data_IF_758673265361
#
_entry.id   IF_758673265361
#
_cell.length_a   1.000
_cell.length_b   1.000
_cell.length_c   1.000
_cell.angle_alpha   90.00
_cell.angle_beta   90.00
_cell.angle_gamma   90.00
#
_symmetry.space_group_name_H-M   'P 1'
#
loop_
_entity.id
_entity.type
_entity.pdbx_description
1 polymer ?
#
# COMPACT_ATOMS: atom_id res chain seq x y z
N UNK A 1 -7.25 22.88 -74.17
CA UNK A 1 -7.17 21.90 -73.34
C UNK A 1 -6.83 22.08 -71.94
N UNK A 2 -7.42 21.76 -70.59
CA UNK A 2 -7.59 22.65 -69.64
C UNK A 2 -7.20 21.40 -68.49
N UNK A 3 -6.15 21.85 -68.36
CA UNK A 3 -5.66 20.87 -67.18
C UNK A 3 -6.13 20.84 -65.71
N UNK A 4 -6.92 20.10 -65.28
CA UNK A 4 -7.19 20.78 -63.62
C UNK A 4 -6.38 19.58 -63.17
N UNK A 5 -5.77 20.55 -62.01
CA UNK A 5 -4.96 19.49 -60.82
C UNK A 5 -6.18 19.60 -59.60
N UNK A 6 -6.09 18.47 -58.52
CA UNK A 6 -6.38 18.35 -58.04
C UNK A 6 -6.37 19.01 -56.73
N UNK A 7 -7.00 19.52 -55.74
CA UNK A 7 -6.65 20.17 -54.14
C UNK A 7 -6.56 19.07 -53.44
N UNK A 8 -5.18 19.68 -52.78
CA UNK A 8 -4.87 18.50 -51.94
C UNK A 8 -5.63 19.34 -50.02
N UNK A 9 -6.13 18.08 -49.87
CA UNK A 9 -7.03 18.27 -48.46
C UNK A 9 -5.60 18.14 -47.51
N UNK A 10 -5.84 20.13 -47.12
CA UNK A 10 -4.65 20.12 -46.40
C UNK A 10 -5.55 19.01 -44.30
N UNK A 11 -4.91 18.47 -44.00
CA UNK A 11 -5.36 17.22 -43.00
C UNK A 11 -5.01 18.44 -41.46
N UNK A 12 -5.75 19.41 -41.02
CA UNK A 12 -5.60 20.53 -39.56
C UNK A 12 -5.05 19.05 -38.84
N UNK A 13 -3.70 18.52 -38.47
CA UNK A 13 -3.79 17.93 -37.33
C UNK A 13 -4.37 19.07 -35.82
N UNK A 14 -5.31 18.99 -35.08
CA UNK A 14 -5.60 19.60 -34.12
C UNK A 14 -4.89 18.90 -33.24
N UNK A 15 -3.78 19.87 -32.62
CA UNK A 15 -2.75 19.60 -31.38
C UNK A 15 -3.51 20.04 -30.03
N UNK A 16 -3.94 18.66 -29.63
CA UNK A 16 -4.72 18.68 -27.67
C UNK A 16 -4.21 19.19 -27.27
N UNK A 17 -4.22 20.02 -26.01
CA UNK A 17 -3.33 20.96 -25.18
C UNK A 17 -3.07 20.15 -24.06
N UNK A 18 -1.93 19.65 -24.26
CA UNK A 18 -1.37 18.77 -22.97
C UNK A 18 -2.00 19.31 -22.07
N UNK A 19 -2.48 18.56 -21.05
CA UNK A 19 -2.99 19.04 -19.53
C UNK A 19 -1.78 19.05 -19.11
N UNK A 20 -1.50 20.45 -18.47
CA UNK A 20 -0.42 20.42 -17.62
C UNK A 20 -0.45 19.97 -16.35
N UNK A 21 -0.14 18.59 -16.05
CA UNK A 21 -0.21 18.32 -14.53
C UNK A 21 0.25 19.31 -13.90
N UNK A 22 -0.89 20.35 -13.08
CA UNK A 22 -0.02 20.84 -11.85
C UNK A 22 0.62 20.53 -11.15
N UNK A 23 1.99 21.03 -10.99
CA UNK A 23 2.67 20.65 -10.00
C UNK A 23 1.88 20.34 -8.67
N UNK A 24 1.80 19.43 -8.15
CA UNK A 24 0.80 18.94 -7.10
C UNK A 24 2.22 19.52 -5.65
N UNK A 25 2.01 20.72 -4.74
CA UNK A 25 3.35 20.46 -3.96
C UNK A 25 3.46 19.33 -3.17
N UNK A 26 4.73 19.10 -2.94
CA UNK A 26 5.15 17.72 -2.64
C UNK A 26 5.09 18.08 -1.31
N UNK A 27 4.15 18.22 -0.38
CA UNK A 27 3.97 18.09 0.95
C UNK A 27 4.26 17.17 1.36
N UNK A 28 5.01 16.72 2.53
CA UNK A 28 4.80 15.04 2.98
C UNK A 28 3.87 15.34 4.34
N UNK A 29 2.82 14.64 3.93
CA UNK A 29 1.97 14.42 4.94
C UNK A 29 2.48 13.12 6.36
N UNK A 30 2.21 13.75 7.14
CA UNK A 30 2.50 12.36 8.55
C UNK A 30 1.24 12.52 9.72
N UNK A 31 1.24 10.71 9.90
CA UNK A 31 -0.25 10.79 10.67
C UNK A 31 0.48 9.47 11.76
N UNK A 32 -0.26 9.41 13.25
CA UNK A 32 0.38 9.30 13.95
C UNK A 32 1.67 9.13 14.44
N UNK A 33 1.61 10.57 15.12
CA UNK A 33 2.91 11.09 15.15
C UNK A 33 3.46 11.52 16.84
N UNK A 34 2.35 10.84 17.45
CA UNK A 34 2.22 10.88 19.50
C UNK A 34 3.29 10.09 19.77
N UNK A 35 3.80 9.33 19.08
CA UNK A 35 4.77 8.45 19.74
C UNK A 35 6.27 8.40 19.64
N UNK A 36 7.59 8.96 20.28
CA UNK A 36 8.74 9.74 20.39
C UNK A 36 9.80 8.99 19.32
N UNK A 37 9.23 7.85 18.56
CA UNK A 37 10.27 7.37 17.52
C UNK A 37 9.47 6.98 15.95
N UNK A 38 8.96 6.99 15.88
CA UNK A 38 8.39 7.02 14.35
C UNK A 38 6.65 7.57 13.98
N UNK A 39 6.96 8.41 12.91
CA UNK A 39 5.29 8.05 12.49
C UNK A 39 4.57 6.78 11.93
N UNK A 40 3.44 6.64 11.90
CA UNK A 40 2.61 5.17 11.73
C UNK A 40 2.48 5.24 10.40
N UNK A 41 1.98 6.74 9.51
CA UNK A 41 1.85 7.04 8.20
C UNK A 41 3.10 8.04 7.61
N UNK A 42 3.49 7.79 6.35
CA UNK A 42 3.73 8.77 5.84
C UNK A 42 3.00 8.89 3.88
N UNK A 43 2.70 10.10 3.85
CA UNK A 43 1.86 10.07 2.35
C UNK A 43 3.05 11.38 1.74
N UNK A 44 3.18 10.79 0.50
CA UNK A 44 4.07 11.87 0.02
C UNK A 44 3.87 11.62 -1.84
N UNK A 45 3.17 12.23 -2.94
CA UNK A 45 3.31 12.42 -4.13
C UNK A 45 2.15 11.03 -4.28
N UNK A 46 0.91 11.24 -3.85
CA UNK A 46 0.07 10.04 -3.79
C UNK A 46 0.78 8.76 -3.62
N UNK A 47 1.63 8.83 -2.74
CA UNK A 47 2.07 7.56 -2.25
C UNK A 47 1.76 7.35 -0.62
N UNK A 48 1.25 6.33 0.19
CA UNK A 48 1.19 6.11 1.55
C UNK A 48 1.79 5.15 1.79
N UNK A 49 3.03 5.22 3.16
CA UNK A 49 3.97 4.67 3.60
C UNK A 49 3.61 4.30 4.95
N UNK A 50 3.25 3.15 5.34
CA UNK A 50 2.81 2.72 6.36
C UNK A 50 4.41 1.82 7.36
N UNK A 51 4.33 2.17 8.61
CA UNK A 51 5.23 1.60 9.41
C UNK A 51 4.91 0.05 9.53
N UNK A 52 6.05 -0.51 9.59
CA UNK A 52 5.85 -2.14 10.43
C UNK A 52 5.30 -1.98 11.48
N UNK A 53 3.54 -2.67 11.31
CA UNK A 53 2.88 -3.10 12.69
C UNK A 53 2.44 -3.87 12.57
N UNK A 54 2.48 -4.36 14.25
CA UNK A 54 2.82 -4.87 15.39
C UNK A 54 1.53 -5.31 16.42
N UNK A 55 1.40 -6.18 16.94
CA UNK A 55 0.30 -6.82 17.38
C UNK A 55 0.73 -5.95 18.58
N UNK A 56 0.47 -4.42 19.56
CA UNK A 56 0.91 -4.27 20.70
C UNK A 56 -0.38 -4.14 21.49
N UNK A 57 -1.22 -4.97 21.69
CA UNK A 57 -2.28 -4.97 22.60
C UNK A 57 -2.11 -6.38 23.35
N UNK A 58 -1.47 -7.32 23.13
CA UNK A 58 -1.21 -8.42 23.78
C UNK A 58 -2.23 -9.25 23.98
N UNK A 59 -3.41 -9.41 22.81
CA UNK A 59 -4.39 -9.60 23.25
C UNK A 59 -4.73 -11.37 22.73
N UNK A 60 -3.30 -11.45 22.09
CA UNK A 60 -3.41 -13.27 20.60
C UNK A 60 -2.06 -13.35 21.24
N UNK A 61 -2.12 -14.60 21.21
CA UNK A 61 -0.73 -15.34 21.30
C UNK A 61 -0.76 -16.20 20.34
N UNK A 62 -1.68 -16.09 19.32
CA UNK A 62 -1.97 -16.72 18.15
C UNK A 62 -1.44 -16.03 17.09
N UNK A 63 -0.39 -16.06 15.83
CA UNK A 63 -0.41 -15.55 14.78
C UNK A 63 -1.52 -15.42 13.78
N UNK A 64 -2.86 -16.07 14.01
CA UNK A 64 -3.78 -15.96 13.15
C UNK A 64 -4.37 -14.31 13.78
N UNK A 65 -4.45 -14.20 15.41
CA UNK A 65 -5.21 -13.27 15.97
C UNK A 65 -4.34 -12.35 16.07
N UNK A 66 -2.67 -12.17 16.29
CA UNK A 66 -1.77 -10.93 15.69
C UNK A 66 -1.87 -10.48 14.27
N UNK A 67 -1.85 -11.26 13.40
CA UNK A 67 -1.87 -11.07 12.22
C UNK A 67 -3.58 -10.12 11.82
N UNK A 68 -4.85 -10.67 12.41
CA UNK A 68 -5.85 -9.83 11.82
C UNK A 68 -6.10 -8.64 12.73
N UNK A 69 -5.41 -8.68 13.91
CA UNK A 69 -5.34 -7.09 14.67
C UNK A 69 -4.25 -6.12 13.84
N UNK A 70 -3.11 -6.41 13.25
CA UNK A 70 -2.43 -5.82 12.88
C UNK A 70 -2.97 -5.34 10.80
N UNK A 71 -3.86 -6.40 10.74
CA UNK A 71 -4.86 -6.02 9.10
C UNK A 71 -5.62 -4.66 9.43
N UNK A 72 -6.19 -5.39 10.81
CA UNK A 72 -7.58 -4.05 11.00
C UNK A 72 -6.55 -2.55 11.04
N UNK A 73 -5.11 -2.61 11.95
CA UNK A 73 -4.91 -1.42 11.88
C UNK A 73 -4.49 -0.99 10.86
N UNK A 74 -3.94 -1.82 9.73
CA UNK A 74 -3.60 -1.53 8.65
C UNK A 74 -4.94 -0.71 7.58
N UNK A 75 -5.86 -1.38 7.43
CA UNK A 75 -7.07 -0.73 7.48
C UNK A 75 -7.32 0.68 7.87
N UNK A 76 -7.42 0.94 9.08
CA UNK A 76 -7.30 2.18 9.74
C UNK A 76 -6.62 3.23 9.76
N UNK A 77 -5.19 3.33 8.88
CA UNK A 77 -4.35 3.57 8.91
C UNK A 77 -4.55 4.47 7.41
N UNK A 78 -4.85 3.21 6.40
CA UNK A 78 -5.40 3.50 5.28
C UNK A 78 -6.41 4.42 5.03
N UNK A 79 -7.51 4.09 5.84
CA UNK A 79 -8.76 4.84 5.61
C UNK A 79 -8.24 6.58 6.14
N UNK A 80 -7.71 6.88 7.41
CA UNK A 80 -7.38 7.85 7.52
C UNK A 80 -6.24 8.67 6.57
N UNK A 81 -5.73 8.31 6.05
CA UNK A 81 -4.51 8.35 4.54
C UNK A 81 -5.83 8.47 3.51
N UNK A 82 -6.60 8.42 3.68
CA UNK A 82 -7.84 8.59 2.40
C UNK A 82 -7.36 7.47 1.14
N UNK A 83 -7.17 6.43 1.52
CA UNK A 83 -7.19 4.90 0.74
C UNK A 83 -7.56 3.78 1.00
N UNK A 84 -7.72 2.82 0.74
CA UNK A 84 -8.09 1.44 1.43
C UNK A 84 -7.56 0.19 0.98
N UNK A 85 -7.36 -0.71 1.23
CA UNK A 85 -6.57 -2.30 1.14
C UNK A 85 -6.38 -2.61 -0.20
N UNK A 86 -8.01 -2.16 -1.43
CA UNK A 86 -7.43 -2.54 -3.04
C UNK A 86 -6.63 -1.52 -3.68
N UNK A 87 -6.00 -0.61 -3.20
CA UNK A 87 -5.45 0.08 -3.60
C UNK A 87 -3.65 0.13 -3.25
N UNK A 88 -3.24 -1.32 -2.06
CA UNK A 88 -2.23 -1.88 -1.93
C UNK A 88 -1.25 -2.13 -2.48
N UNK A 89 -0.01 -1.34 -3.25
CA UNK A 89 1.29 -1.84 -3.90
C UNK A 89 1.85 -2.91 -3.68
N UNK A 90 1.97 -3.04 -2.18
CA UNK A 90 3.30 -3.82 -1.94
C UNK A 90 3.21 -3.86 -0.26
N UNK A 91 3.51 -5.36 0.48
CA UNK A 91 3.56 -5.79 1.57
C UNK A 91 4.54 -6.81 1.87
N UNK A 92 5.36 -5.76 2.96
CA UNK A 92 6.24 -7.05 3.48
C UNK A 92 5.86 -7.37 4.90
N UNK A 93 6.27 -8.53 5.01
CA UNK A 93 5.81 -10.06 6.34
C UNK A 93 6.96 -10.49 6.75
N UNK A 94 6.99 -10.40 8.10
CA UNK A 94 8.14 -10.94 8.99
C UNK A 94 7.20 -11.85 9.72
N UNK A 95 7.65 -13.27 10.04
CA UNK A 95 7.30 -13.82 10.48
C UNK A 95 8.48 -14.47 11.83
N UNK A 96 7.80 -14.81 13.07
CA UNK A 96 8.90 -15.19 14.23
C UNK A 96 9.37 -16.74 13.57
N UNK A 97 8.51 -17.46 13.11
CA UNK A 97 8.62 -18.87 13.17
C UNK A 97 7.84 -18.93 11.47
N UNK A 98 8.91 -19.30 10.71
CA UNK A 98 7.94 -19.21 9.15
C UNK A 98 7.36 -20.89 8.99
N UNK A 99 8.21 -21.78 9.18
CA UNK A 99 8.13 -22.57 8.99
C UNK A 99 6.92 -23.05 10.00
N UNK A 100 6.10 -23.00 11.02
CA UNK A 100 5.02 -22.94 12.01
C UNK A 100 4.01 -22.08 11.48
N UNK A 101 4.11 -21.20 11.17
CA UNK A 101 3.66 -19.60 11.26
C UNK A 101 2.97 -19.24 9.73
N UNK A 102 3.64 -19.91 8.96
CA UNK A 102 2.75 -19.24 7.17
C UNK A 102 1.31 -19.59 6.56
N UNK A 103 1.14 -20.59 6.97
CA UNK A 103 0.18 -21.21 6.75
C UNK A 103 -1.21 -20.01 7.27
N UNK A 104 -1.17 -20.12 8.20
CA UNK A 104 -2.40 -19.62 9.52
C UNK A 104 -2.00 -17.90 9.07
N UNK A 105 -1.20 -17.25 9.12
CA UNK A 105 -1.03 -15.97 8.44
C UNK A 105 -1.76 -15.60 7.31
N UNK A 106 -1.34 -16.63 6.31
CA UNK A 106 -2.15 -16.50 4.79
C UNK A 106 -3.45 -16.87 5.14
N UNK A 107 -3.99 -18.10 5.92
CA UNK A 107 -5.56 -17.69 6.05
C UNK A 107 -5.82 -16.28 6.12
N UNK A 108 -5.73 -16.01 6.99
CA UNK A 108 -5.95 -14.37 7.48
C UNK A 108 -5.73 -13.11 6.19
N UNK A 109 -4.60 -13.60 5.67
CA UNK A 109 -4.29 -12.46 4.34
C UNK A 109 -5.70 -12.49 3.29
N UNK A 110 -5.36 -13.85 2.94
CA UNK A 110 -6.49 -13.91 2.06
C UNK A 110 -7.40 -13.49 2.23
N UNK A 111 -8.05 -13.88 3.70
CA UNK A 111 -9.32 -13.48 3.77
C UNK A 111 -9.66 -11.83 3.84
N UNK A 112 -8.56 -11.20 4.03
CA UNK A 112 -8.54 -9.93 4.37
C UNK A 112 -8.45 -9.11 2.50
N UNK A 113 -7.76 -9.54 1.96
CA UNK A 113 -6.68 -8.89 0.89
C UNK A 113 -7.79 -8.84 -0.18
N UNK A 114 -8.26 -8.02 -1.07
CA UNK A 114 -9.21 -7.45 -2.01
C UNK A 114 -8.50 -8.62 -3.34
N UNK A 115 -9.15 -9.60 -3.54
CA UNK A 115 -8.86 -10.73 -4.66
C UNK A 115 -8.85 -10.42 -6.11
N UNK A 116 -9.42 -9.13 -6.45
CA UNK A 116 -9.34 -8.85 -7.82
C UNK A 116 -7.93 -7.42 -7.80
N UNK A 117 -7.42 -7.04 -6.20
CA UNK A 117 -6.09 -6.46 -6.62
C UNK A 117 -5.69 -6.51 -6.04
N UNK A 118 -4.77 -7.45 -6.00
CA UNK A 118 -3.43 -8.36 -5.38
C UNK A 118 -2.34 -7.47 -5.46
N UNK A 119 -1.36 -7.14 -4.14
CA UNK A 119 -0.34 -6.83 -4.20
C UNK A 119 0.72 -7.32 -4.14
N UNK A 120 2.15 -7.21 -4.64
CA UNK A 120 3.27 -8.01 -4.40
C UNK A 120 3.60 -8.21 -3.06
N UNK A 121 3.98 -8.89 -2.92
CA UNK A 121 4.13 -9.75 -1.22
C UNK A 121 5.78 -9.91 -1.29
N UNK A 122 6.34 -10.13 -0.32
CA UNK A 122 7.50 -10.66 0.21
C UNK A 122 7.02 -11.01 1.93
N UNK A 123 7.36 -12.29 2.42
CA UNK A 123 7.23 -13.09 3.45
C UNK A 123 8.53 -13.98 3.90
N UNK A 124 9.22 -13.26 4.79
CA UNK A 124 10.65 -13.73 5.21
C UNK A 124 10.58 -14.23 7.09
N UNK A 125 11.33 -15.00 7.36
CA UNK A 125 11.79 -15.26 8.68
C UNK A 125 12.60 -14.19 9.06
N UNK A 126 12.16 -13.56 10.51
CA UNK A 126 13.07 -12.55 11.20
C UNK A 126 12.73 -12.82 13.21
N UNK A 127 13.97 -12.02 13.68
CA UNK A 127 13.49 -12.41 15.08
C UNK A 127 12.52 -11.01 15.35
N UNK A 128 12.05 -10.90 16.11
CA UNK A 128 10.76 -9.57 16.29
C UNK A 128 11.57 -8.81 17.72
N UNK A 129 10.50 -7.65 17.19
CA UNK A 129 11.45 -6.76 18.43
C UNK A 129 10.98 -7.37 20.08
N UNK A 130 9.99 -7.91 20.11
CA UNK A 130 9.26 -8.68 21.56
C UNK A 130 9.30 -9.63 21.63
N UNK A 131 9.76 -10.86 22.38
CA UNK A 131 9.31 -12.33 22.56
C UNK A 131 7.95 -12.63 22.35
N UNK A 132 6.92 -11.68 22.46
CA UNK A 132 5.51 -12.43 22.66
C UNK A 132 4.93 -11.91 20.76
N UNK A 133 5.74 -11.37 20.19
CA UNK A 133 5.20 -10.75 18.70
C UNK A 133 5.84 -11.66 17.29
N UNK A 134 4.69 -12.49 17.55
CA UNK A 134 4.71 -13.59 15.97
C UNK A 134 4.55 -13.18 14.86
N UNK A 135 4.19 -11.69 14.00
CA UNK A 135 4.45 -11.17 12.74
C UNK A 135 4.49 -9.51 12.86
N UNK A 136 4.85 -9.50 12.23
CA UNK A 136 4.84 -7.88 11.85
C UNK A 136 4.72 -7.92 10.19
N UNK A 137 3.81 -6.61 9.79
CA UNK A 137 3.18 -6.07 8.45
C UNK A 137 3.90 -4.33 8.05
N UNK A 138 4.61 -4.61 6.93
CA UNK A 138 4.27 -3.00 6.71
C UNK A 138 3.80 -3.33 4.82
N UNK A 139 3.43 -2.13 4.65
CA UNK A 139 2.55 -1.68 3.63
C UNK A 139 2.79 -0.78 2.74
N UNK A 140 2.95 -0.37 1.31
CA UNK A 140 3.06 1.02 0.98
C UNK A 140 1.19 0.62 -0.25
N UNK A 141 0.58 1.88 -0.34
CA UNK A 141 -0.68 2.08 -1.06
C UNK A 141 -0.42 2.94 -1.71
N UNK A 142 -0.98 3.38 -3.10
CA UNK A 142 -1.25 4.67 -4.37
C UNK A 142 -2.69 5.14 -3.12
N UNK A 143 -2.92 6.71 -3.61
CA UNK A 143 -3.60 7.38 -3.12
C UNK A 143 -5.07 7.64 -3.47
#
# INVERSE_FOLDING_TARGET
MALSFPRLLQSSRRILPTARRGLASSTIERLGTDGPLMSKAVIHNDIVYLSGLIDLSGTSDTVTGQTQTVLNEVDDLLAKAGTHKSNVLSASIWLKDIERDFKDMNAVWVDWMDPDNKPVRATVQSPMAFPHLLVEIQVTAAK
#
